data_IF_828678048338
#
_entry.id   IF_828678048338
#
_cell.length_a   1.000
_cell.length_b   1.000
_cell.length_c   1.000
_cell.angle_alpha   90.00
_cell.angle_beta   90.00
_cell.angle_gamma   90.00
#
_symmetry.space_group_name_H-M   'P 1'
#
loop_
_entity.id
_entity.type
_entity.pdbx_description
1 polymer ?
#
# COMPACT_ATOMS: atom_id res chain seq x y z
N UNK A 1 38.92 78.92 -75.71
CA UNK A 1 38.06 79.53 -75.53
C UNK A 1 37.77 79.70 -73.84
N UNK A 2 38.34 80.90 -73.08
CA UNK A 2 37.19 81.85 -72.68
C UNK A 2 36.19 81.62 -71.90
N UNK A 3 35.92 81.87 -70.75
CA UNK A 3 36.83 82.24 -69.58
C UNK A 3 35.66 82.97 -68.28
N UNK A 4 36.40 82.86 -67.35
CA UNK A 4 36.42 83.29 -65.56
C UNK A 4 34.66 84.11 -65.47
N UNK A 5 34.78 84.21 -64.51
CA UNK A 5 35.66 84.83 -62.98
C UNK A 5 35.34 84.12 -61.76
N UNK A 6 36.41 84.13 -60.93
CA UNK A 6 36.64 84.37 -59.64
C UNK A 6 35.00 84.71 -58.64
N UNK A 7 35.13 83.94 -57.75
CA UNK A 7 34.56 84.48 -56.15
C UNK A 7 34.85 83.48 -55.04
N UNK A 8 35.36 84.87 -54.27
CA UNK A 8 35.92 83.60 -52.87
C UNK A 8 35.09 83.48 -51.38
N UNK A 9 35.50 82.81 -51.23
CA UNK A 9 35.05 82.34 -49.31
C UNK A 9 33.99 82.22 -49.23
N UNK A 10 33.85 80.49 -48.65
CA UNK A 10 33.02 80.91 -47.13
C UNK A 10 33.58 80.28 -45.86
N UNK A 11 33.41 80.49 -44.53
CA UNK A 11 33.88 80.42 -43.73
C UNK A 11 33.68 78.84 -43.13
N UNK A 12 34.70 78.51 -41.90
CA UNK A 12 34.56 77.24 -41.57
C UNK A 12 33.79 77.16 -40.09
N UNK A 13 32.46 77.27 -40.19
CA UNK A 13 31.24 76.57 -39.02
C UNK A 13 31.98 75.59 -38.00
N UNK A 14 31.76 75.90 -37.49
CA UNK A 14 32.22 75.10 -35.83
C UNK A 14 31.52 74.01 -35.60
N UNK A 15 32.56 72.84 -35.15
CA UNK A 15 32.16 71.50 -34.97
C UNK A 15 31.99 71.92 -33.34
N UNK A 16 31.04 71.81 -32.86
CA UNK A 16 30.56 71.68 -31.18
C UNK A 16 31.20 70.12 -30.67
N UNK A 17 31.93 70.49 -30.09
CA UNK A 17 32.58 69.40 -29.52
C UNK A 17 31.24 68.76 -28.64
N UNK A 18 31.11 67.31 -28.08
CA UNK A 18 30.21 67.28 -26.73
C UNK A 18 30.41 67.38 -25.74
N UNK A 19 29.95 68.58 -24.59
CA UNK A 19 30.37 68.79 -23.15
C UNK A 19 30.70 68.10 -22.35
N UNK A 20 31.90 67.83 -21.66
CA UNK A 20 31.81 66.80 -20.86
C UNK A 20 30.56 66.58 -19.58
N UNK A 21 30.08 65.23 -19.34
CA UNK A 21 29.38 65.40 -18.42
C UNK A 21 29.64 65.80 -17.31
N UNK A 22 28.24 67.14 -16.77
CA UNK A 22 29.03 67.47 -15.07
C UNK A 22 29.19 66.12 -14.23
N UNK A 23 30.21 66.63 -13.49
CA UNK A 23 30.91 65.84 -12.40
C UNK A 23 30.01 64.83 -11.27
N UNK A 24 28.63 65.84 -11.30
CA UNK A 24 27.46 65.30 -10.68
C UNK A 24 26.86 64.07 -11.35
N UNK A 25 26.36 64.05 -12.49
CA UNK A 25 26.06 63.15 -13.35
C UNK A 25 26.72 62.10 -13.41
N UNK A 26 28.37 62.00 -13.48
CA UNK A 26 28.50 60.59 -13.33
C UNK A 26 28.82 59.98 -11.84
N UNK A 27 28.21 60.81 -11.10
CA UNK A 27 28.55 60.69 -9.73
C UNK A 27 27.21 59.68 -9.37
N UNK A 28 26.27 60.17 -9.76
CA UNK A 28 24.48 59.85 -9.81
C UNK A 28 24.54 58.39 -10.93
N UNK A 29 25.05 58.70 -11.86
CA UNK A 29 25.29 57.59 -12.92
C UNK A 29 25.65 55.74 -11.78
N UNK A 30 27.07 55.91 -11.67
CA UNK A 30 27.72 55.24 -10.63
C UNK A 30 27.10 54.65 -9.48
N UNK A 31 26.59 55.94 -9.06
CA UNK A 31 25.75 55.41 -7.72
C UNK A 31 24.32 54.37 -8.59
N UNK A 32 24.12 54.77 -9.34
CA UNK A 32 22.67 53.67 -9.97
C UNK A 32 22.85 52.93 -10.31
N UNK A 33 24.62 52.45 -10.51
CA UNK A 33 24.97 51.21 -10.91
C UNK A 33 25.66 50.61 -10.10
N UNK A 34 26.22 51.17 -8.79
CA UNK A 34 26.57 50.07 -7.36
C UNK A 34 25.31 50.07 -6.67
N UNK A 35 24.16 50.70 -6.96
CA UNK A 35 22.86 50.20 -6.63
C UNK A 35 21.82 48.60 -7.17
N UNK A 36 22.27 48.98 -8.59
CA UNK A 36 21.98 47.96 -9.14
C UNK A 36 23.05 46.53 -9.38
N UNK A 37 23.79 46.41 -8.79
CA UNK A 37 24.85 45.86 -8.75
C UNK A 37 24.62 44.91 -7.26
N UNK A 38 24.18 45.94 -6.26
CA UNK A 38 24.01 45.34 -4.64
C UNK A 38 22.95 44.83 -4.99
N UNK A 39 21.87 44.71 -5.43
CA UNK A 39 20.66 44.44 -5.65
C UNK A 39 21.19 42.96 -6.37
N UNK A 40 21.84 43.13 -7.46
CA UNK A 40 21.87 41.91 -8.33
C UNK A 40 22.44 40.90 -7.73
N UNK A 41 23.57 41.33 -6.85
CA UNK A 41 24.42 40.24 -5.81
C UNK A 41 23.55 39.87 -5.02
N UNK A 42 22.63 40.71 -3.96
CA UNK A 42 21.66 40.12 -3.19
C UNK A 42 21.25 38.90 -3.77
N UNK A 43 20.33 38.99 -4.51
CA UNK A 43 19.51 38.50 -5.72
C UNK A 43 19.90 37.41 -5.66
N UNK A 44 21.68 37.16 -6.13
CA UNK A 44 22.60 36.06 -6.71
C UNK A 44 22.98 35.13 -5.44
N UNK A 45 23.19 35.66 -4.48
CA UNK A 45 23.12 34.87 -2.85
C UNK A 45 21.98 34.11 -2.47
N UNK A 46 21.29 34.88 -2.47
CA UNK A 46 19.65 34.27 -2.13
C UNK A 46 19.45 32.61 -2.92
N UNK A 47 19.31 33.03 -4.26
CA UNK A 47 19.46 31.82 -5.21
C UNK A 47 20.78 30.78 -5.02
N UNK A 48 21.59 31.19 -4.89
CA UNK A 48 22.94 30.19 -4.29
C UNK A 48 22.27 29.77 -2.87
N UNK A 49 22.04 30.28 -1.89
CA UNK A 49 21.62 29.31 -0.90
C UNK A 49 19.85 28.79 -1.22
N UNK A 50 19.37 29.13 -1.56
CA UNK A 50 18.07 27.94 -2.07
C UNK A 50 18.73 26.96 -2.89
N UNK A 51 19.46 27.05 -3.77
CA UNK A 51 20.21 25.84 -4.29
C UNK A 51 20.98 25.05 -3.40
N UNK A 52 21.93 25.89 -2.71
CA UNK A 52 22.45 25.09 -1.42
C UNK A 52 21.31 23.95 -0.86
N UNK A 53 20.66 24.52 -0.40
CA UNK A 53 19.59 23.81 0.44
C UNK A 53 18.68 22.80 -0.14
N UNK A 54 18.49 23.19 -1.68
CA UNK A 54 17.95 22.36 -2.45
C UNK A 54 18.52 20.74 -2.55
N UNK A 55 20.08 21.36 -2.63
CA UNK A 55 21.04 20.36 -3.24
C UNK A 55 21.24 19.53 -1.95
N UNK A 56 20.95 19.85 -0.97
CA UNK A 56 21.65 19.47 0.85
C UNK A 56 20.14 18.28 0.58
N UNK A 57 19.08 18.84 0.59
CA UNK A 57 17.55 17.86 0.79
C UNK A 57 17.80 17.07 -0.18
N UNK A 58 17.98 17.31 -1.19
CA UNK A 58 18.17 15.63 -2.39
C UNK A 58 19.21 14.79 -2.60
N UNK A 59 20.86 15.75 -2.07
CA UNK A 59 21.45 14.11 -1.29
C UNK A 59 21.16 13.57 0.05
N UNK A 60 20.47 14.43 1.17
CA UNK A 60 19.60 13.70 2.12
C UNK A 60 18.39 12.62 1.93
N UNK A 61 17.45 13.02 1.01
CA UNK A 61 16.80 12.02 0.26
C UNK A 61 16.89 10.92 -0.30
N UNK A 62 18.20 11.11 -1.33
CA UNK A 62 18.85 10.39 -1.86
C UNK A 62 19.79 8.96 -1.24
N UNK A 63 20.61 9.81 -0.01
CA UNK A 63 20.58 8.51 1.11
C UNK A 63 19.60 8.09 1.58
N UNK A 64 18.86 8.56 2.07
CA UNK A 64 17.45 8.25 2.45
C UNK A 64 17.11 6.33 1.87
N UNK A 65 17.21 6.91 0.63
CA UNK A 65 16.52 6.14 -0.56
C UNK A 65 17.73 5.03 -1.19
N UNK A 66 18.90 5.29 -0.47
CA UNK A 66 20.03 3.85 -0.65
C UNK A 66 20.08 3.27 0.75
N UNK A 67 19.74 3.80 1.41
CA UNK A 67 19.70 3.21 2.98
C UNK A 67 18.65 2.61 3.01
N UNK A 68 17.37 2.72 2.55
CA UNK A 68 16.19 2.13 2.24
C UNK A 68 16.39 0.91 1.49
N UNK A 69 17.01 1.02 0.16
CA UNK A 69 17.00 -0.22 -0.24
C UNK A 69 17.92 -1.50 0.15
N UNK A 70 19.19 -0.86 0.44
CA UNK A 70 19.77 -1.61 1.67
C UNK A 70 19.21 -2.54 2.48
N UNK A 71 18.18 -2.11 3.26
CA UNK A 71 17.51 -2.36 4.55
C UNK A 71 16.21 -2.96 3.72
N UNK A 72 15.71 -3.30 2.65
CA UNK A 72 14.79 -3.50 1.96
C UNK A 72 15.04 -5.14 1.38
N UNK A 73 16.70 -5.30 1.19
CA UNK A 73 17.53 -6.38 0.61
C UNK A 73 17.85 -6.79 1.26
N UNK A 74 18.73 -6.57 2.53
CA UNK A 74 18.27 -7.34 3.59
C UNK A 74 17.16 -7.95 4.41
N UNK A 75 16.31 -7.39 4.67
CA UNK A 75 15.15 -7.71 5.33
C UNK A 75 14.26 -8.70 4.82
N UNK A 76 14.52 -8.50 3.20
CA UNK A 76 13.79 -9.68 2.51
C UNK A 76 14.96 -11.24 2.10
N UNK A 77 15.99 -11.16 2.19
CA UNK A 77 17.18 -12.20 2.13
C UNK A 77 17.11 -12.68 3.14
N UNK A 78 16.75 -12.51 4.17
CA UNK A 78 16.83 -13.17 5.45
C UNK A 78 15.42 -14.54 5.23
N UNK A 79 14.28 -13.99 5.21
CA UNK A 79 13.09 -15.11 4.91
C UNK A 79 13.47 -15.67 3.75
N UNK A 80 13.29 -15.72 2.86
CA UNK A 80 13.88 -16.27 1.22
C UNK A 80 15.53 -17.30 1.52
N UNK A 81 16.60 -16.83 2.25
CA UNK A 81 17.60 -17.80 3.07
C UNK A 81 16.87 -18.98 3.35
N UNK A 82 15.57 -18.33 4.78
CA UNK A 82 15.29 -19.74 5.42
C UNK A 82 14.50 -20.45 4.38
N UNK A 83 13.56 -19.86 3.66
CA UNK A 83 12.71 -21.06 2.33
C UNK A 83 13.89 -21.66 1.58
N UNK A 84 14.77 -20.69 1.12
CA UNK A 84 15.76 -21.64 0.03
C UNK A 84 16.15 -22.84 1.50
N UNK A 85 16.92 -22.59 2.47
CA UNK A 85 17.49 -23.75 3.34
C UNK A 85 16.52 -25.17 3.46
N UNK A 86 15.46 -24.48 3.63
CA UNK A 86 14.29 -25.47 4.19
C UNK A 86 13.86 -26.29 3.04
N UNK A 87 13.56 -26.07 1.88
CA UNK A 87 13.23 -26.54 0.50
C UNK A 87 14.69 -27.46 0.21
N UNK A 88 15.58 -27.06 0.05
CA UNK A 88 16.52 -28.08 0.42
C UNK A 88 16.77 -29.01 1.09
N UNK A 89 17.18 -28.88 2.42
CA UNK A 89 16.84 -29.64 3.29
C UNK A 89 15.43 -30.77 2.94
N UNK A 90 14.35 -30.53 2.71
CA UNK A 90 13.10 -31.16 2.19
C UNK A 90 13.42 -32.22 0.80
N UNK A 91 14.22 -31.16 -0.16
CA UNK A 91 14.71 -32.32 -1.18
C UNK A 91 15.75 -33.14 -0.93
N UNK A 92 16.48 -32.91 0.04
CA UNK A 92 17.09 -34.13 0.09
C UNK A 92 16.63 -35.43 0.66
N UNK A 93 15.05 -35.32 0.92
CA UNK A 93 14.50 -36.80 1.49
C UNK A 93 15.38 -37.86 2.53
N UNK A 94 15.75 -36.79 3.58
CA UNK A 94 16.28 -37.46 4.74
C UNK A 94 15.79 -37.72 6.04
N UNK A 95 14.73 -36.80 5.86
CA UNK A 95 13.75 -35.92 7.04
C UNK A 95 12.43 -36.79 7.43
N UNK A 96 12.52 -37.19 8.73
CA UNK A 96 11.25 -37.76 9.23
C UNK A 96 10.04 -37.06 9.62
N UNK A 97 8.87 -37.17 9.65
CA UNK A 97 7.58 -36.87 9.67
C UNK A 97 7.79 -35.19 10.66
N UNK A 98 7.96 -35.46 11.64
CA UNK A 98 8.28 -34.68 12.54
C UNK A 98 9.45 -32.78 11.74
N UNK A 99 10.35 -33.19 11.46
CA UNK A 99 10.95 -32.52 11.02
C UNK A 99 10.37 -31.91 9.27
N UNK A 100 10.28 -32.87 9.22
CA UNK A 100 9.25 -32.26 7.44
C UNK A 100 8.08 -31.21 7.92
N UNK A 101 7.39 -31.35 8.52
CA UNK A 101 6.20 -30.25 8.69
C UNK A 101 7.35 -29.33 9.69
N UNK A 102 7.79 -29.76 10.52
CA UNK A 102 8.58 -28.49 11.11
C UNK A 102 9.39 -27.18 10.03
N UNK A 103 9.79 -28.04 8.81
CA UNK A 103 10.52 -27.23 8.05
C UNK A 103 9.08 -26.44 6.79
N UNK A 104 8.40 -27.11 6.85
CA UNK A 104 7.16 -26.69 5.96
C UNK A 104 6.54 -25.67 6.53
N UNK A 105 6.36 -25.62 8.22
CA UNK A 105 5.59 -23.94 8.60
C UNK A 105 7.26 -23.44 8.83
N UNK A 106 8.38 -23.74 8.75
CA UNK A 106 9.09 -22.62 8.70
C UNK A 106 9.17 -21.82 7.29
N UNK A 107 8.92 -22.37 6.40
CA UNK A 107 8.64 -22.34 4.92
C UNK A 107 7.49 -21.36 4.88
N UNK A 108 6.50 -21.65 5.12
CA UNK A 108 5.18 -20.99 5.20
C UNK A 108 5.23 -19.80 6.10
N UNK A 109 6.00 -19.53 7.22
CA UNK A 109 6.13 -18.62 7.96
C UNK A 109 7.14 -17.10 7.22
N UNK A 110 7.64 -17.80 6.76
CA UNK A 110 9.24 -16.99 6.07
C UNK A 110 8.36 -16.41 4.96
N UNK A 111 7.56 -17.10 3.81
CA UNK A 111 7.20 -16.84 2.88
C UNK A 111 6.07 -15.59 2.87
N UNK A 112 5.16 -15.81 3.87
CA UNK A 112 4.41 -14.88 4.82
C UNK A 112 4.94 -13.39 4.94
N UNK A 113 6.01 -13.53 5.67
CA UNK A 113 6.48 -12.09 5.82
C UNK A 113 7.39 -11.52 4.80
N UNK A 114 8.16 -12.34 3.68
CA UNK A 114 8.54 -11.94 2.57
C UNK A 114 7.37 -11.54 1.65
N UNK A 115 6.01 -11.79 1.76
CA UNK A 115 4.87 -11.18 0.72
C UNK A 115 4.45 -9.60 1.65
N UNK A 116 4.89 -10.01 2.98
CA UNK A 116 4.15 -8.80 3.67
C UNK A 116 4.88 -7.47 3.35
N UNK A 117 6.51 -8.02 3.01
CA UNK A 117 7.56 -7.24 3.00
C UNK A 117 7.13 -6.27 1.24
N UNK A 118 6.85 -6.89 0.82
CA UNK A 118 6.38 -7.05 -1.17
C UNK A 118 5.42 -5.79 -0.90
N UNK A 119 4.19 -6.28 -0.02
CA UNK A 119 2.66 -5.18 0.06
C UNK A 119 2.84 -4.09 0.71
N UNK A 120 4.00 -4.12 2.04
CA UNK A 120 4.88 -2.44 1.70
C UNK A 120 5.45 -1.45 1.52
N UNK A 121 5.96 -2.11 0.53
CA UNK A 121 6.58 -1.28 -0.21
C UNK A 121 6.16 -1.13 -1.53
N UNK A 122 5.02 -1.42 -2.13
CA UNK A 122 4.26 -1.52 -3.03
C UNK A 122 3.09 -0.37 -2.50
N UNK A 123 2.45 -0.52 -1.24
CA UNK A 123 2.06 0.45 -0.68
C UNK A 123 2.27 1.75 -0.51
N UNK A 124 4.06 2.00 0.14
CA UNK A 124 4.70 2.85 0.22
C UNK A 124 4.75 3.67 -1.13
N UNK A 125 5.26 2.88 -2.44
CA UNK A 125 5.04 3.53 -3.65
C UNK A 125 4.24 4.21 -4.34
N UNK A 126 2.67 3.70 -3.59
CA UNK A 126 1.49 4.01 -3.95
C UNK A 126 1.22 5.22 -3.10
N UNK A 127 1.60 5.77 -1.83
CA UNK A 127 1.71 6.90 -0.79
C UNK A 127 2.64 7.62 -1.31
N UNK A 128 3.69 7.73 -2.36
CA UNK A 128 4.77 8.47 -2.82
C UNK A 128 4.35 9.05 -4.13
N UNK A 129 3.40 8.13 -4.80
CA UNK A 129 3.07 8.59 -5.95
C UNK A 129 1.56 9.14 -5.72
N UNK A 130 0.72 9.58 -4.76
CA UNK A 130 -0.15 10.13 -4.65
C UNK A 130 -1.60 9.29 -5.14
N UNK A 131 -1.61 8.13 -5.45
CA UNK A 131 -2.03 6.88 -5.99
C UNK A 131 -3.16 6.09 -5.36
N UNK A 132 -3.33 6.04 -3.90
CA UNK A 132 -4.05 5.66 -3.16
C UNK A 132 -5.15 6.47 -2.60
N UNK A 133 -6.07 5.57 -3.44
CA UNK A 133 -7.81 5.85 -4.28
C UNK A 133 -8.28 5.35 -2.92
N UNK A 134 -8.93 5.78 -1.55
CA UNK A 134 -10.36 4.73 -0.79
C UNK A 134 -11.02 4.57 -1.39
N UNK A 135 -11.83 2.89 -1.81
CA UNK A 135 -13.31 3.11 -1.15
C UNK A 135 -13.57 3.38 -0.33
N UNK A 136 -14.47 4.34 0.13
CA UNK A 136 -15.17 4.85 0.92
C UNK A 136 -16.29 4.20 1.50
N UNK A 137 -16.51 3.31 1.74
CA UNK A 137 -17.75 2.83 2.65
C UNK A 137 -18.17 2.67 3.68
N UNK A 138 -19.50 2.74 4.12
CA UNK A 138 -19.64 2.51 5.51
C UNK A 138 -19.26 1.36 6.25
N UNK A 139 -18.02 1.53 7.08
CA UNK A 139 -17.37 0.70 8.14
C UNK A 139 -17.56 0.47 9.65
N UNK A 140 -18.03 -0.32 10.21
CA UNK A 140 -18.25 -0.30 11.50
C UNK A 140 -16.71 -0.85 11.57
N UNK A 141 -16.35 0.05 12.85
CA UNK A 141 -14.73 -0.39 13.43
C UNK A 141 -14.71 -1.24 14.50
N UNK A 142 -15.69 -1.58 14.90
CA UNK A 142 -15.62 -2.60 15.81
C UNK A 142 -15.48 -3.74 15.44
N UNK A 143 -16.25 -3.98 14.05
CA UNK A 143 -15.77 -5.15 13.14
C UNK A 143 -13.86 -5.71 12.39
N UNK A 144 -14.07 -4.08 12.44
CA UNK A 144 -12.16 -3.79 11.67
C UNK A 144 -11.20 -4.30 12.99
N UNK A 145 -11.89 -3.95 14.07
CA UNK A 145 -10.88 -4.16 15.04
C UNK A 145 -10.73 -6.06 15.49
N UNK A 146 -12.05 -6.32 15.78
CA UNK A 146 -12.24 -7.94 15.91
C UNK A 146 -11.65 -8.30 15.06
N UNK A 147 -11.40 -8.27 13.48
CA UNK A 147 -10.86 -9.27 12.49
C UNK A 147 -9.42 -9.17 12.53
N UNK A 148 -8.90 -7.74 13.10
CA UNK A 148 -7.29 -7.67 13.57
C UNK A 148 -6.93 -8.54 14.83
N UNK A 149 -7.56 -8.20 15.66
CA UNK A 149 -7.59 -8.55 17.00
C UNK A 149 -7.35 -10.51 16.77
N UNK A 150 -8.32 -11.18 15.88
CA UNK A 150 -8.09 -12.23 15.39
C UNK A 150 -7.08 -12.70 14.84
N UNK A 151 -6.70 -11.91 13.89
CA UNK A 151 -5.21 -12.70 13.05
C UNK A 151 -3.97 -12.35 13.66
N UNK A 152 -4.29 -11.76 14.97
CA UNK A 152 -2.88 -11.38 15.82
C UNK A 152 -2.87 -12.30 16.96
N UNK A 153 -4.11 -13.21 17.50
CA UNK A 153 -4.64 -13.68 18.81
C UNK A 153 -3.57 -14.88 19.00
N UNK A 154 -3.06 -15.62 17.93
CA UNK A 154 -2.42 -16.75 17.84
C UNK A 154 -0.84 -16.12 18.40
N UNK A 155 -0.51 -15.25 17.50
CA UNK A 155 0.88 -14.41 18.16
C UNK A 155 0.83 -13.65 19.55
N UNK A 156 -0.07 -13.12 19.78
CA UNK A 156 -0.51 -13.05 21.35
C UNK A 156 -0.44 -14.17 22.48
N UNK A 157 -0.44 -15.42 21.54
CA UNK A 157 -0.51 -16.65 22.82
C UNK A 157 0.78 -17.33 22.90
N UNK A 158 0.91 -17.26 21.92
CA UNK A 158 2.45 -17.80 22.07
C UNK A 158 3.18 -17.12 22.99
N UNK A 159 3.14 -15.92 22.94
CA UNK A 159 3.94 -15.28 23.57
C UNK A 159 3.46 -14.36 25.36
N UNK A 160 2.01 -15.41 25.65
CA UNK A 160 1.31 -15.16 26.56
C UNK A 160 0.59 -13.65 27.23
N UNK A 161 0.27 -13.39 25.66
CA UNK A 161 0.02 -11.53 26.20
C UNK A 161 -1.77 -11.77 26.44
N UNK A 162 -1.75 -10.51 27.69
CA UNK A 162 -2.93 -10.27 27.01
C UNK A 162 -3.97 -9.72 26.81
N UNK A 163 -4.79 -9.88 25.57
CA UNK A 163 -5.23 -9.47 24.71
C UNK A 163 -7.01 -9.00 24.83
N UNK A 164 -7.00 -7.54 25.12
CA UNK A 164 -8.21 -7.27 25.72
C UNK A 164 -9.17 -6.23 24.67
N UNK A 165 -10.15 -6.44 24.23
CA UNK A 165 -11.25 -5.39 23.34
C UNK A 165 -11.87 -4.80 24.56
N UNK A 166 -12.26 -3.25 24.43
CA UNK A 166 -13.32 -2.65 24.93
C UNK A 166 -13.73 -1.94 23.96
N UNK A 167 -14.77 -2.41 23.65
CA UNK A 167 -15.74 -1.59 22.39
C UNK A 167 -16.74 -0.97 22.94
N UNK A 168 -17.73 -0.53 22.11
CA UNK A 168 -18.96 0.64 22.00
C UNK A 168 -19.95 -0.35 21.68
N UNK A 169 -21.30 0.47 22.77
CA UNK A 169 -22.39 -0.06 22.70
C UNK A 169 -23.36 0.29 20.79
N UNK A 170 -22.74 0.82 20.52
CA UNK A 170 -23.61 1.21 19.59
C UNK A 170 -22.39 1.67 18.18
N UNK A 171 -22.59 0.98 16.70
CA UNK A 171 -21.47 0.48 15.90
C UNK A 171 -21.32 2.33 15.55
N UNK A 172 -20.00 2.42 15.70
CA UNK A 172 -18.91 3.54 15.54
C UNK A 172 -18.68 3.51 13.44
N UNK A 173 -20.21 3.60 13.04
CA UNK A 173 -19.93 3.57 11.34
C UNK A 173 -18.64 5.32 11.17
N UNK A 174 -17.52 5.05 10.16
CA UNK A 174 -17.15 5.47 9.73
C UNK A 174 -17.11 5.58 7.73
N UNK A 175 -16.90 6.71 7.30
CA UNK A 175 -16.52 6.38 5.80
C UNK A 175 -15.10 6.36 5.30
N UNK A 176 -15.15 5.08 5.83
CA UNK A 176 -13.56 4.38 4.98
C UNK A 176 -13.50 3.73 4.26
N UNK A 177 -12.33 2.57 4.11
CA UNK A 177 -11.86 1.46 3.47
C UNK A 177 -11.57 0.58 4.61
N UNK A 178 -12.63 -0.67 4.58
CA UNK A 178 -12.25 -1.73 5.25
C UNK A 178 -10.92 -2.15 5.09
N UNK A 179 -10.22 -2.42 4.17
CA UNK A 179 -8.95 -3.11 4.31
C UNK A 179 -7.87 -2.69 4.85
N UNK A 180 -7.91 -1.41 4.23
CA UNK A 180 -7.12 0.01 4.69
C UNK A 180 -6.94 0.08 6.50
N UNK A 181 -8.36 0.67 6.85
CA UNK A 181 -8.95 0.40 8.71
C UNK A 181 -8.30 -0.79 9.40
N UNK A 182 -8.54 -1.88 8.49
CA UNK A 182 -7.56 -3.29 9.23
C UNK A 182 -6.46 -3.40 9.18
N UNK A 183 -5.60 -3.14 8.30
CA UNK A 183 -4.24 -2.98 7.89
C UNK A 183 -3.93 -1.67 9.03
N UNK A 184 -4.38 -0.72 9.24
CA UNK A 184 -4.18 0.24 10.17
C UNK A 184 -4.28 -0.23 11.90
N UNK A 185 -5.20 -1.23 11.75
CA UNK A 185 -5.14 -1.48 13.35
C UNK A 185 -4.00 -2.93 13.07
N UNK A 186 -3.79 -3.75 12.70
CA UNK A 186 -2.80 -4.76 12.68
C UNK A 186 -1.72 -4.15 12.37
N UNK A 187 -1.52 -3.05 12.12
CA UNK A 187 0.03 -2.42 12.06
C UNK A 187 0.35 -2.20 13.41
N UNK A 188 -0.77 -1.34 14.80
CA UNK A 188 -0.85 -0.79 15.61
C UNK A 188 -0.56 -2.43 16.55
N UNK A 189 -1.41 -2.90 16.40
CA UNK A 189 -1.43 -4.56 17.21
C UNK A 189 -0.12 -5.45 16.71
N UNK A 190 0.16 -5.51 15.76
CA UNK A 190 1.73 -6.27 15.14
C UNK A 190 2.62 -5.54 15.86
N UNK A 191 2.61 -3.87 16.09
CA UNK A 191 3.83 -3.64 17.00
C UNK A 191 3.85 -3.51 18.57
N UNK A 192 2.26 -3.28 19.06
CA UNK A 192 2.27 -3.57 20.47
C UNK A 192 2.90 -5.34 20.92
N UNK A 193 2.27 -6.36 19.90
CA UNK A 193 2.59 -7.42 20.25
C UNK A 193 4.18 -7.89 19.83
N UNK A 194 4.93 -6.94 19.12
CA UNK A 194 6.34 -7.32 19.03
C UNK A 194 6.86 -6.79 20.11
N UNK A 195 6.80 -5.47 20.61
CA UNK A 195 7.47 -4.70 21.51
C UNK A 195 6.54 -4.88 23.08
N UNK A 196 6.12 -5.69 23.07
CA UNK A 196 5.42 -6.80 24.72
C UNK A 196 5.99 -7.18 25.22
N UNK A 197 6.37 -7.44 26.24
CA UNK A 197 7.37 -9.06 26.91
C UNK A 197 6.71 -10.15 26.31
N UNK A 198 6.68 -10.86 26.83
CA UNK A 198 5.75 -12.88 27.63
C UNK A 198 5.04 -12.26 28.62
N UNK A 199 3.66 -12.42 28.80
CA UNK A 199 2.92 -12.11 30.13
C UNK A 199 2.59 -10.37 29.87
N UNK A 200 3.05 -9.54 29.23
CA UNK A 200 1.86 -8.28 28.84
C UNK A 200 1.42 -8.33 28.84
N UNK A 201 0.38 -7.33 28.74
CA UNK A 201 -0.98 -6.62 28.17
C UNK A 201 -0.66 -5.46 26.68
N UNK A 202 -2.07 -5.86 26.20
CA UNK A 202 -2.55 -5.16 25.04
C UNK A 202 -3.75 -4.91 25.06
N UNK A 203 -4.31 -3.46 25.42
CA UNK A 203 -5.73 -3.18 25.31
C UNK A 203 -6.08 -3.12 24.12
N UNK A 204 -6.80 -2.79 23.74
CA UNK A 204 -8.04 -1.95 22.53
C UNK A 204 -9.27 -1.53 22.86
N UNK A 205 -9.05 0.00 22.72
CA UNK A 205 -10.32 0.87 23.14
C UNK A 205 -10.64 1.44 22.02
N UNK A 206 -12.38 0.91 21.85
CA UNK A 206 -13.08 1.97 21.19
C UNK A 206 -13.77 2.84 21.97
N UNK A 207 -14.06 4.30 21.38
CA UNK A 207 -14.98 5.10 22.04
C UNK A 207 -14.98 6.07 20.63
N UNK A 208 -16.72 6.35 21.04
CA UNK A 208 -17.37 7.08 19.88
C UNK A 208 -17.93 8.33 20.86
N UNK A 209 -17.60 9.47 20.26
CA UNK A 209 -17.88 10.60 21.29
C UNK A 209 -17.34 11.68 20.48
N UNK A 210 -19.12 12.34 20.13
CA UNK A 210 -19.18 13.19 19.00
C UNK A 210 -18.69 12.79 17.26
N UNK A 211 -18.61 14.09 16.92
CA UNK A 211 -17.84 13.77 15.82
C UNK A 211 -17.11 12.72 15.30
N UNK A 212 -16.54 12.41 16.18
CA UNK A 212 -15.31 11.51 15.82
C UNK A 212 -15.52 10.49 16.66
N UNK A 213 -14.54 8.86 15.87
CA UNK A 213 -14.46 7.27 16.97
C UNK A 213 -12.96 7.69 16.83
N UNK A 214 -12.18 7.25 18.24
CA UNK A 214 -11.11 7.12 18.77
C UNK A 214 -10.86 5.57 18.76
N UNK A 215 -9.57 5.09 18.59
CA UNK A 215 -9.27 4.00 18.87
C UNK A 215 -7.85 3.76 18.99
N UNK A 216 -7.47 3.55 20.08
CA UNK A 216 -6.24 3.66 21.40
C UNK A 216 -6.23 1.89 21.34
N UNK A 217 -5.03 2.17 20.95
CA UNK A 217 -4.16 0.80 21.76
C UNK A 217 -3.03 1.00 22.79
N UNK A 218 -3.30 0.22 23.59
CA UNK A 218 -2.26 0.61 24.65
C UNK A 218 -1.83 -0.96 25.49
N UNK A 219 -0.49 -0.68 25.19
CA UNK A 219 0.29 -1.90 25.84
C UNK A 219 1.12 -1.53 26.64
N UNK A 220 1.74 -2.77 27.49
CA UNK A 220 2.53 -2.52 28.48
C UNK A 220 4.14 -2.82 27.89
N UNK A 221 4.34 -2.48 26.64
CA UNK A 221 5.94 -2.80 26.14
C UNK A 221 6.96 -2.18 27.19
N UNK A 222 8.34 -2.21 26.54
CA UNK A 222 9.17 -1.46 26.04
C UNK A 222 9.47 -0.45 26.44
N UNK A 223 8.38 0.39 26.14
CA UNK A 223 7.90 2.44 25.67
C UNK A 223 8.56 2.58 24.91
N UNK A 224 9.18 4.06 24.41
CA UNK A 224 9.23 4.82 23.80
C UNK A 224 10.50 6.04 24.29
N UNK A 225 11.35 6.17 24.01
CA UNK A 225 12.60 7.56 24.65
C UNK A 225 11.78 8.78 23.69
N UNK A 226 11.55 9.67 24.54
CA UNK A 226 11.04 11.17 24.87
C UNK A 226 11.59 11.89 23.00
N UNK A 227 12.91 11.39 23.08
CA UNK A 227 13.47 11.59 21.91
C UNK A 227 13.23 10.86 20.20
N UNK A 228 12.41 9.70 20.59
CA UNK A 228 12.46 9.24 19.21
C UNK A 228 10.68 9.36 19.23
N UNK A 229 10.15 9.70 19.83
CA UNK A 229 8.29 9.97 19.68
C UNK A 229 8.24 10.73 18.46
N UNK A 230 8.69 11.96 18.38
CA UNK A 230 8.28 13.01 17.80
C UNK A 230 8.67 12.27 15.55
N UNK A 231 9.80 11.28 16.02
CA UNK A 231 10.22 11.10 14.87
C UNK A 231 9.49 9.41 14.37
N UNK A 232 8.79 9.19 15.11
CA UNK A 232 7.76 7.72 15.23
C UNK A 232 7.06 7.57 14.22
N UNK A 233 6.46 8.72 13.54
CA UNK A 233 5.79 8.05 12.23
C UNK A 233 6.88 8.32 10.51
N UNK A 234 7.86 8.80 11.08
CA UNK A 234 8.65 9.31 9.80
C UNK A 234 8.74 7.94 8.69
N UNK A 235 9.57 7.95 7.87
CA UNK A 235 9.45 6.98 6.90
C UNK A 235 11.01 6.47 7.15
N UNK A 236 11.31 4.85 7.08
CA UNK A 236 12.25 4.69 7.19
C UNK A 236 13.17 4.78 9.10
N UNK A 237 12.41 5.21 10.07
CA UNK A 237 12.87 5.60 10.90
C UNK A 237 12.40 4.17 12.11
N UNK A 238 13.67 3.71 12.57
CA UNK A 238 13.60 2.70 13.43
C UNK A 238 14.06 2.95 14.92
N UNK A 239 13.88 2.79 16.28
CA UNK A 239 14.80 2.93 17.48
C UNK A 239 16.06 2.10 17.49
N UNK A 240 16.84 2.95 17.18
CA UNK A 240 18.50 2.43 17.21
C UNK A 240 18.94 1.98 18.29
N UNK A 241 18.42 1.21 19.19
CA UNK A 241 18.63 0.86 20.57
C UNK A 241 20.12 -0.46 20.34
N UNK A 242 20.82 0.01 20.83
CA UNK A 242 22.48 -0.95 20.68
C UNK A 242 22.41 -2.26 21.05
N UNK A 243 21.16 -2.92 22.01
CA UNK A 243 20.78 -3.95 22.36
C UNK A 243 20.04 -5.09 21.52
N UNK A 244 19.49 -4.52 20.36
CA UNK A 244 18.78 -5.39 19.47
C UNK A 244 18.91 -4.90 18.06
N UNK A 245 18.96 -5.72 17.36
CA UNK A 245 18.66 -5.56 15.65
C UNK A 245 16.89 -6.22 15.71
N UNK A 246 16.19 -5.67 15.77
CA UNK A 246 14.43 -6.60 15.93
C UNK A 246 14.06 -5.79 14.45
N UNK A 247 14.12 -6.34 13.55
CA UNK A 247 14.48 -6.49 11.79
C UNK A 247 12.47 -6.17 11.58
N UNK A 248 12.25 -5.49 10.61
CA UNK A 248 11.23 -4.76 10.06
C UNK A 248 12.41 -3.40 9.38
N UNK A 249 10.82 -2.80 8.53
CA UNK A 249 11.66 -1.55 7.38
C UNK A 249 11.16 0.16 7.98
N UNK A 250 10.75 -0.19 9.00
CA UNK A 250 9.97 1.22 9.61
C UNK A 250 9.14 2.08 8.82
N UNK A 251 7.80 1.50 8.22
CA UNK A 251 7.52 1.72 7.17
C UNK A 251 5.96 1.50 8.11
N UNK A 252 5.70 0.09 8.79
CA UNK A 252 4.07 0.63 9.17
C UNK A 252 3.66 1.42 10.23
N UNK A 253 4.23 2.32 10.60
CA UNK A 253 3.60 3.63 11.48
C UNK A 253 3.67 4.62 10.53
N UNK A 254 4.91 4.83 9.58
CA UNK A 254 4.68 6.16 8.18
C UNK A 254 3.25 5.77 7.43
N UNK A 255 3.02 4.18 7.29
CA UNK A 255 1.47 3.59 6.50
C UNK A 255 0.65 4.12 7.10
N UNK A 256 0.37 3.78 8.59
CA UNK A 256 -0.53 3.97 9.22
C UNK A 256 -1.09 5.44 9.02
N UNK A 257 -0.20 6.29 9.53
CA UNK A 257 -0.23 7.87 9.56
C UNK A 257 -0.63 8.26 7.94
N UNK A 258 0.03 7.89 7.40
CA UNK A 258 -0.63 7.83 5.80
C UNK A 258 -1.98 7.61 5.07
N UNK A 259 -2.45 6.47 5.90
CA UNK A 259 -4.11 5.79 5.66
C UNK A 259 -5.12 6.50 6.33
N UNK A 260 -4.54 6.85 7.54
CA UNK A 260 -5.24 7.63 8.45
C UNK A 260 -6.16 9.24 7.92
N UNK A 261 -4.83 10.29 8.10
CA UNK A 261 -4.85 11.20 7.38
C UNK A 261 -6.07 11.19 5.75
N UNK A 262 -5.25 10.26 5.09
CA UNK A 262 -6.27 9.83 3.69
C UNK A 262 -7.98 9.70 4.08
N UNK A 263 -8.24 8.99 5.24
CA UNK A 263 -9.76 8.27 5.72
C UNK A 263 -10.22 10.15 6.34
N UNK A 264 -9.19 11.01 6.39
CA UNK A 264 -9.81 12.49 7.36
C UNK A 264 -9.73 12.25 8.60
N UNK A 265 -8.80 11.43 9.13
CA UNK A 265 -8.17 11.00 10.33
C UNK A 265 -7.24 11.80 11.24
N UNK A 266 -6.70 11.40 12.21
CA UNK A 266 -5.39 11.85 12.93
C UNK A 266 -4.60 10.29 13.63
N UNK A 267 -3.52 10.27 13.99
CA UNK A 267 -2.77 9.45 14.54
C UNK A 267 -2.31 10.34 15.26
N UNK A 268 -1.57 9.63 16.92
CA UNK A 268 -0.88 10.28 17.68
C UNK A 268 -0.37 8.84 18.31
N UNK A 269 0.66 9.24 19.24
CA UNK A 269 1.63 8.35 19.94
C UNK A 269 1.99 8.98 21.74
N UNK A 270 1.49 8.02 22.48
CA UNK A 270 1.93 8.93 23.95
C UNK A 270 3.22 7.59 24.71
N UNK A 271 4.14 8.09 25.20
CA UNK A 271 4.67 6.84 25.99
C UNK A 271 5.48 7.51 27.05
N UNK A 272 4.48 7.37 28.29
CA UNK A 272 5.65 8.02 29.64
C UNK A 272 7.17 7.47 29.92
N UNK A 273 7.60 6.50 28.65
CA UNK A 273 9.31 6.41 28.97
C UNK A 273 9.69 5.18 28.69
N UNK A 274 10.73 4.81 28.44
CA UNK A 274 11.02 3.11 28.60
C UNK A 274 10.39 2.69 29.71
N UNK A 275 9.90 1.44 29.24
CA UNK A 275 9.49 0.45 30.77
C UNK A 275 8.04 0.86 30.71
N UNK A 276 7.17 1.69 30.34
CA UNK A 276 5.90 2.07 30.66
C UNK A 276 4.83 1.80 30.16
N UNK A 277 5.22 0.76 28.31
CA UNK A 277 4.59 0.95 27.60
C UNK A 277 4.20 2.02 26.82
N UNK A 278 3.29 2.08 25.69
CA UNK A 278 2.69 3.05 24.70
C UNK A 278 1.55 2.70 24.71
N UNK A 279 0.78 4.16 23.64
CA UNK A 279 -0.63 4.25 23.53
C UNK A 279 -0.83 5.03 22.14
N UNK A 280 -1.02 4.03 21.37
CA UNK A 280 -1.42 5.07 19.91
C UNK A 280 -3.31 5.32 19.86
N UNK A 281 -3.22 6.50 18.91
CA UNK A 281 -4.54 6.97 19.39
C UNK A 281 -4.88 6.96 17.62
N UNK A 282 -5.64 6.24 17.04
CA UNK A 282 -6.34 6.54 16.02
C UNK A 282 -7.69 7.34 16.15
N UNK A 283 -7.85 8.68 15.32
CA UNK A 283 -9.10 9.21 15.34
C UNK A 283 -9.49 9.51 14.09
N UNK A 284 -11.28 9.10 13.48
CA UNK A 284 -11.87 9.36 12.53
C UNK A 284 -13.03 9.44 12.12
N UNK A 285 -13.48 10.69 11.73
CA UNK A 285 -14.93 11.73 11.61
C UNK A 285 -15.73 9.96 11.41
N UNK A 286 -16.83 10.28 12.17
CA UNK A 286 -18.51 9.13 12.39
C UNK A 286 -19.19 10.13 10.93
N UNK A 287 -19.60 8.80 10.70
CA UNK A 287 -21.12 9.05 9.98
C UNK A 287 -22.19 10.06 10.51
N UNK A 288 -22.55 11.21 10.11
CA UNK A 288 -23.64 11.54 11.07
C UNK A 288 -25.04 10.96 10.70
N UNK A 289 -25.90 10.76 11.70
CA UNK A 289 -27.17 9.49 11.56
C UNK A 289 -28.16 10.29 10.30
N UNK A 290 -27.83 11.16 9.75
CA UNK A 290 -28.42 11.38 8.30
C UNK A 290 -28.26 10.77 7.13
N UNK A 291 -26.78 10.56 7.23
CA UNK A 291 -26.15 9.88 5.99
C UNK A 291 -26.42 8.77 5.69
N UNK A 292 -26.61 7.84 7.07
CA UNK A 292 -27.10 6.39 7.06
C UNK A 292 -28.62 5.96 6.11
N UNK A 293 -29.52 7.09 6.68
CA UNK A 293 -30.61 6.83 5.45
C UNK A 293 -30.86 6.79 4.34
N UNK A 294 -30.13 7.48 3.79
CA UNK A 294 -30.01 7.58 1.94
C UNK A 294 -29.64 6.44 1.47
N UNK A 295 -28.82 5.16 1.81
CA UNK A 295 -27.82 4.02 1.36
C UNK A 295 -28.80 2.90 2.02
N UNK A 296 -29.48 3.04 3.20
CA UNK A 296 -30.04 1.38 3.45
C UNK A 296 -31.15 0.97 2.92
N UNK A 297 -31.21 1.39 1.04
CA UNK A 297 -32.08 0.68 0.37
C UNK A 297 -31.11 -0.41 -0.39
N UNK A 298 -29.63 -0.41 -0.48
CA UNK A 298 -29.35 -0.89 -1.36
C UNK A 298 -28.45 -2.15 -1.07
N UNK A 299 -27.91 -2.38 0.72
CA UNK A 299 -27.09 -3.13 1.07
C UNK A 299 -27.81 -4.07 1.91
N UNK A 300 -28.96 -4.90 1.53
CA UNK A 300 -29.36 -6.35 2.74
C UNK A 300 -29.27 -7.34 1.93
N UNK A 301 -28.05 -8.66 2.40
CA UNK A 301 -28.12 -9.67 1.90
C UNK A 301 -26.37 -9.72 1.80
N UNK A 302 -25.40 -10.57 2.36
CA UNK A 302 -25.45 -11.86 3.50
C UNK A 302 -24.23 -11.72 3.86
N UNK A 303 -24.00 -12.14 5.16
CA UNK A 303 -22.42 -12.19 5.68
C UNK A 303 -22.84 -13.15 6.78
N UNK A 304 -23.22 -14.62 6.29
CA UNK A 304 -23.11 -15.78 7.46
C UNK A 304 -21.76 -16.34 7.26
N UNK A 305 -20.91 -16.10 8.01
CA UNK A 305 -19.63 -16.78 8.17
C UNK A 305 -19.81 -18.08 8.18
N UNK A 306 -19.97 -19.25 6.87
CA UNK A 306 -19.91 -20.43 6.28
C UNK A 306 -18.95 -21.30 6.68
N UNK A 307 -18.83 -22.86 7.29
CA UNK A 307 -18.15 -23.44 7.37
C UNK A 307 -16.97 -23.66 5.92
N UNK A 308 -16.07 -24.52 6.67
CA UNK A 308 -15.36 -24.96 5.33
C UNK A 308 -16.00 -25.36 4.23
N UNK A 309 -16.27 -24.60 3.13
CA UNK A 309 -16.66 -24.71 2.13
C UNK A 309 -16.15 -25.65 0.94
N UNK A 310 -16.69 -27.61 0.87
CA UNK A 310 -16.42 -28.01 -0.31
C UNK A 310 -16.98 -27.52 -1.59
N UNK A 311 -15.92 -27.91 -2.47
CA UNK A 311 -16.24 -27.52 -3.62
C UNK A 311 -16.64 -28.84 -4.62
N UNK A 312 -17.12 -30.14 -3.91
CA UNK A 312 -17.44 -31.28 -4.40
C UNK A 312 -18.22 -31.23 -5.80
N UNK A 313 -17.71 -31.70 -6.97
CA UNK A 313 -17.81 -31.50 -8.19
C UNK A 313 -18.32 -30.15 -9.23
N UNK A 314 -17.87 -29.25 -8.34
CA UNK A 314 -17.49 -27.80 -8.92
C UNK A 314 -16.37 -28.05 -9.81
N UNK A 315 -16.75 -27.74 -11.67
CA UNK A 315 -15.64 -27.37 -12.51
C UNK A 315 -14.79 -26.40 -12.66
N UNK A 316 -13.66 -25.86 -12.35
CA UNK A 316 -13.13 -24.81 -12.30
C UNK A 316 -12.60 -24.80 -13.39
N UNK A 317 -12.62 -23.73 -14.20
CA UNK A 317 -10.88 -23.49 -15.28
C UNK A 317 -10.21 -22.67 -15.06
N UNK A 318 -9.01 -22.64 -14.53
CA UNK A 318 -8.17 -21.85 -13.85
C UNK A 318 -7.18 -21.55 -15.14
N UNK A 319 -7.20 -20.19 -15.05
CA UNK A 319 -6.28 -19.43 -16.49
C UNK A 319 -5.07 -19.03 -15.36
N UNK A 320 -3.83 -19.33 -15.42
CA UNK A 320 -2.14 -18.84 -14.99
C UNK A 320 -1.57 -19.18 -15.46
N UNK A 321 -0.97 -17.77 -16.25
CA UNK A 321 0.49 -18.28 -16.90
C UNK A 321 1.96 -18.96 -16.10
N UNK A 322 2.44 -18.43 -14.92
CA UNK A 322 3.20 -19.06 -13.93
C UNK A 322 2.77 -20.65 -13.94
N UNK A 323 3.52 -21.17 -14.25
CA UNK A 323 3.39 -23.13 -14.56
C UNK A 323 3.56 -23.26 -12.76
N UNK A 324 4.08 -22.78 -11.72
CA UNK A 324 4.06 -22.92 -10.37
C UNK A 324 3.19 -22.86 -9.97
N UNK A 325 2.56 -21.66 -9.50
CA UNK A 325 1.05 -20.60 -9.28
C UNK A 325 -0.02 -22.12 -10.11
N UNK A 326 0.17 -22.23 -11.11
CA UNK A 326 -1.60 -22.97 -11.57
C UNK A 326 -1.34 -24.55 -11.08
N UNK A 327 -0.18 -24.70 -11.12
CA UNK A 327 0.09 -26.34 -10.86
C UNK A 327 -0.42 -26.44 -8.98
N UNK A 328 -0.05 -25.53 -8.21
CA UNK A 328 -0.12 -25.22 -6.72
C UNK A 328 -1.86 -24.95 -6.74
N UNK A 329 -2.44 -23.58 -7.28
CA UNK A 329 -3.62 -23.37 -7.04
C UNK A 329 -4.98 -24.51 -7.53
N UNK A 330 -4.30 -25.48 -9.06
CA UNK A 330 -4.90 -26.40 -9.49
C UNK A 330 -4.78 -27.76 -8.62
N UNK A 331 -3.58 -27.75 -6.95
CA UNK A 331 -4.11 -28.92 -6.62
C UNK A 331 -4.98 -28.86 -5.24
N UNK A 332 -4.61 -27.04 -4.93
CA UNK A 332 -5.49 -26.87 -3.85
C UNK A 332 -7.18 -27.22 -4.09
N UNK A 333 -7.56 -26.42 -5.14
CA UNK A 333 -9.00 -26.76 -5.50
C UNK A 333 -9.25 -28.27 -5.55
N UNK A 334 -8.37 -29.32 -6.50
CA UNK A 334 -9.02 -30.82 -6.48
C UNK A 334 -8.73 -31.18 -4.85
N UNK A 335 -7.67 -31.00 -4.44
CA UNK A 335 -8.35 -31.45 -3.02
C UNK A 335 -9.28 -30.73 -2.00
N UNK A 336 -9.69 -29.73 -2.66
CA UNK A 336 -11.24 -28.96 -1.91
C UNK A 336 -12.45 -29.75 -2.61
N UNK A 337 -12.22 -30.55 -3.64
CA UNK A 337 -13.11 -31.59 -4.20
C UNK A 337 -13.85 -31.15 -5.71
N UNK A 338 -13.02 -29.97 -6.24
CA UNK A 338 -13.49 -29.45 -7.27
C UNK A 338 -12.70 -30.39 -8.38
N UNK A 339 -13.66 -30.10 -9.95
CA UNK A 339 -12.95 -31.22 -10.72
C UNK A 339 -12.01 -29.60 -11.75
N UNK A 340 -10.87 -29.53 -12.13
CA UNK A 340 -9.97 -28.86 -12.40
C UNK A 340 -9.44 -28.35 -13.32
N UNK A 341 -9.75 -27.78 -14.85
CA UNK A 341 -9.20 -27.66 -15.99
C UNK A 341 -7.94 -26.53 -15.76
N UNK A 342 -7.21 -26.25 -15.86
CA UNK A 342 -5.39 -25.40 -15.41
C UNK A 342 -4.96 -25.26 -17.16
N UNK A 343 -4.93 -23.94 -17.13
CA UNK A 343 -4.46 -23.51 -18.60
C UNK A 343 -3.51 -22.34 -18.41
N UNK A 344 -2.34 -22.24 -19.32
CA UNK A 344 -1.68 -21.52 -19.21
C UNK A 344 -1.87 -20.10 -19.70
N UNK A 345 -2.77 -20.05 -20.88
CA UNK A 345 -3.04 -18.78 -22.33
C UNK A 345 -4.61 -18.80 -21.86
N UNK A 346 -5.09 -17.98 -22.64
CA UNK A 346 -6.18 -17.01 -22.92
C UNK A 346 -6.75 -17.97 -24.48
N UNK A 347 -5.87 -18.44 -25.01
CA UNK A 347 -6.74 -19.45 -26.02
C UNK A 347 -6.08 -20.86 -25.41
N UNK A 348 -5.46 -21.05 -24.73
CA UNK A 348 -6.17 -22.55 -23.60
C UNK A 348 -6.93 -22.58 -23.11
N UNK A 349 -8.16 -21.02 -22.89
CA UNK A 349 -9.05 -21.19 -21.92
C UNK A 349 -10.33 -21.61 -22.85
N UNK A 350 -10.13 -20.61 -23.92
CA UNK A 350 -11.34 -21.01 -24.71
C UNK A 350 -11.45 -22.12 -25.50
N UNK A 351 -10.17 -22.68 -25.92
CA UNK A 351 -10.49 -23.85 -26.19
C UNK A 351 -11.28 -25.09 -25.12
N UNK A 352 -10.69 -24.77 -23.73
CA UNK A 352 -11.26 -25.49 -22.73
C UNK A 352 -12.93 -25.52 -22.75
N UNK A 353 -13.51 -24.08 -22.70
CA UNK A 353 -14.69 -23.28 -22.28
C UNK A 353 -15.56 -24.38 -22.93
N UNK A 354 -15.45 -24.96 -24.33
CA UNK A 354 -16.37 -25.99 -25.25
C UNK A 354 -16.12 -27.38 -24.66
N UNK A 355 -15.30 -27.82 -24.31
CA UNK A 355 -14.88 -29.50 -23.63
C UNK A 355 -15.35 -29.54 -22.27
N UNK A 356 -14.68 -28.49 -21.39
CA UNK A 356 -15.07 -28.70 -19.69
C UNK A 356 -16.53 -28.33 -19.54
N UNK A 357 -16.86 -26.76 -20.33
CA UNK A 357 -18.24 -26.78 -20.06
C UNK A 357 -17.74 -26.06 -17.98
N UNK A 358 -16.62 -25.13 -17.49
CA UNK A 358 -16.52 -24.74 -16.20
C UNK A 358 -17.99 -24.49 -15.47
N UNK A 359 -18.03 -24.63 -14.21
CA UNK A 359 -19.01 -23.78 -13.79
C UNK A 359 -18.74 -22.54 -13.18
N UNK A 360 -17.05 -22.32 -13.33
CA UNK A 360 -16.59 -21.13 -12.76
C UNK A 360 -15.36 -20.76 -13.67
N UNK A 361 -15.28 -19.51 -13.77
CA UNK A 361 -13.89 -19.37 -14.06
C UNK A 361 -12.93 -18.60 -13.05
N UNK A 362 -11.30 -19.16 -13.36
CA UNK A 362 -10.61 -18.48 -12.06
C UNK A 362 -9.64 -18.01 -13.18
N UNK A 363 -9.47 -16.90 -13.66
CA UNK A 363 -8.12 -15.89 -14.12
C UNK A 363 -7.32 -15.02 -13.32
N UNK A 364 -5.84 -15.33 -13.74
CA UNK A 364 -4.90 -13.71 -13.81
C UNK A 364 -5.54 -12.74 -14.50
N UNK A 365 -5.29 -11.66 -14.53
CA UNK A 365 -5.13 -10.46 -14.87
C UNK A 365 -4.24 -9.98 -15.63
N UNK A 366 -3.38 -10.28 -15.28
CA UNK A 366 -2.10 -9.40 -15.01
C UNK A 366 -0.74 -10.58 -15.78
N UNK A 367 -1.18 -11.32 -17.05
CA UNK A 367 -0.52 -11.92 -18.13
C UNK A 367 0.33 -11.02 -18.92
N UNK A 368 1.56 -11.41 -18.96
CA UNK A 368 2.52 -10.58 -20.03
C UNK A 368 2.50 -10.61 -21.58
N UNK A 369 1.86 -11.68 -22.19
CA UNK A 369 0.90 -11.98 -23.35
C UNK A 369 -0.37 -11.77 -24.00
N UNK A 370 -1.29 -12.33 -22.86
CA UNK A 370 -2.49 -12.23 -23.17
C UNK A 370 -3.50 -11.33 -21.99
N UNK A 371 -4.26 -10.50 -22.38
CA UNK A 371 -4.91 -9.91 -21.56
C UNK A 371 -6.46 -10.70 -21.06
N UNK A 372 -6.17 -10.82 -19.66
CA UNK A 372 -7.44 -11.20 -18.85
C UNK A 372 -8.84 -10.53 -18.95
N UNK A 373 -9.04 -9.06 -19.29
CA UNK A 373 -9.63 -8.56 -19.88
C UNK A 373 -10.45 -8.90 -20.89
N UNK A 374 -9.29 -9.43 -21.95
CA UNK A 374 -9.66 -9.94 -23.38
C UNK A 374 -10.43 -11.06 -23.27
N UNK A 375 -10.42 -11.98 -21.99
CA UNK A 375 -10.62 -13.19 -21.92
C UNK A 375 -12.13 -13.33 -21.28
N UNK A 376 -12.26 -12.49 -20.49
CA UNK A 376 -13.37 -12.43 -19.96
C UNK A 376 -14.86 -11.52 -21.07
N UNK A 377 -14.24 -10.45 -21.60
CA UNK A 377 -15.18 -9.79 -22.93
C UNK A 377 -15.35 -10.81 -23.62
N UNK A 378 -14.50 -11.47 -24.24
CA UNK A 378 -14.73 -13.05 -25.05
C UNK A 378 -15.49 -14.01 -24.62
N UNK A 379 -15.68 -14.60 -23.10
CA UNK A 379 -16.70 -15.20 -22.69
C UNK A 379 -18.07 -14.77 -22.32
N UNK A 380 -18.18 -13.23 -22.50
CA UNK A 380 -19.50 -12.87 -22.41
C UNK A 380 -20.43 -12.75 -23.53
N UNK A 381 -19.26 -12.34 -24.67
CA UNK A 381 -20.33 -12.43 -26.40
C UNK A 381 -20.42 -13.43 -26.56
N UNK A 382 -20.41 -14.51 -25.49
CA UNK A 382 -21.21 -16.23 -25.83
C UNK A 382 -22.75 -16.11 -25.50
N UNK A 383 -23.57 -16.22 -26.59
CA UNK A 383 -25.31 -16.25 -26.42
C UNK A 383 -25.07 -17.53 -26.00
N UNK A 384 -24.36 -18.31 -25.89
CA UNK A 384 -25.11 -19.49 -24.55
C UNK A 384 -24.16 -20.28 -23.98
N UNK A 385 -24.24 -20.50 -22.82
CA UNK A 385 -23.46 -21.16 -21.75
C UNK A 385 -22.32 -20.11 -20.95
N UNK A 386 -22.04 -19.42 -21.58
CA UNK A 386 -20.93 -18.90 -21.28
C UNK A 386 -20.93 -17.20 -20.96
N UNK A 387 -21.90 -16.56 -21.07
CA UNK A 387 -22.57 -15.13 -21.13
C UNK A 387 -22.48 -15.04 -19.25
N UNK A 388 -22.82 -16.25 -18.34
CA UNK A 388 -23.49 -16.06 -16.85
C UNK A 388 -22.74 -16.83 -16.64
N UNK A 389 -21.23 -17.62 -16.81
CA UNK A 389 -20.58 -18.28 -16.06
C UNK A 389 -19.66 -17.46 -14.70
N UNK A 390 -19.65 -17.61 -13.81
CA UNK A 390 -19.66 -16.99 -12.19
C UNK A 390 -18.08 -16.71 -13.00
N UNK A 391 -16.92 -15.61 -12.64
CA UNK A 391 -15.53 -15.18 -13.36
C UNK A 391 -15.55 -14.30 -12.21
N UNK A 392 -14.33 -15.43 -11.57
CA UNK A 392 -12.96 -14.39 -10.77
C UNK A 392 -11.69 -14.23 -10.84
N UNK A 393 -11.39 -12.68 -11.42
CA UNK A 393 -9.91 -12.31 -11.13
C UNK A 393 -9.05 -12.49 -10.02
N UNK A 394 -7.99 -12.54 -10.46
CA UNK A 394 -6.94 -13.10 -9.86
C UNK A 394 -5.82 -12.09 -10.38
N UNK A 395 -5.46 -10.87 -9.08
CA UNK A 395 -4.69 -9.71 -9.43
C UNK A 395 -3.65 -9.27 -8.56
N UNK A 396 -2.62 -9.03 -8.83
CA UNK A 396 -1.64 -8.14 -8.22
C UNK A 396 -1.71 -6.95 -7.75
N UNK A 397 -2.60 -5.74 -8.52
CA UNK A 397 -2.75 -4.44 -8.42
C UNK A 397 -4.21 -4.55 -7.78
N UNK A 398 -4.27 -3.81 -6.64
CA UNK A 398 -5.57 -4.19 -6.09
C UNK A 398 -5.45 -2.42 -5.96
N UNK A 399 -6.07 -1.84 -7.31
CA UNK A 399 -6.43 -0.19 -7.34
C UNK A 399 -7.93 -0.69 -7.28
N UNK A 400 -8.97 0.87 -6.67
CA UNK A 400 -10.01 0.52 -7.30
C UNK A 400 -10.53 0.87 -8.59
N UNK A 401 -9.62 1.30 -9.69
CA UNK A 401 -10.15 1.59 -10.50
C UNK A 401 -9.64 0.11 -11.89
N UNK A 402 -8.70 -0.45 -11.18
CA UNK A 402 -8.92 -1.87 -11.65
C UNK A 402 -9.99 -2.87 -11.29
N UNK A 403 -10.96 -2.60 -9.70
CA UNK A 403 -12.22 -3.13 -9.47
C UNK A 403 -13.50 -2.63 -10.09
N UNK A 404 -13.35 -1.61 -11.00
CA UNK A 404 -14.47 -1.15 -11.54
C UNK A 404 -14.20 -1.76 -13.25
N UNK A 405 -13.32 -1.48 -13.71
CA UNK A 405 -12.52 -1.89 -14.72
C UNK A 405 -12.78 -3.61 -14.89
N UNK A 406 -12.48 -4.08 -13.69
CA UNK A 406 -12.67 -5.81 -13.71
C UNK A 406 -14.75 -5.76 -13.70
N UNK A 407 -15.13 -5.17 -13.06
CA UNK A 407 -16.68 -5.47 -13.10
C UNK A 407 -17.21 -4.97 -14.45
N UNK A 408 -16.82 -4.13 -14.84
CA UNK A 408 -17.71 -3.80 -16.52
C UNK A 408 -16.94 -4.63 -17.70
N UNK A 409 -15.72 -5.54 -17.22
CA UNK A 409 -15.26 -6.58 -18.24
C UNK A 409 -16.14 -7.97 -18.04
N UNK A 410 -16.39 -7.88 -16.87
CA UNK A 410 -17.74 -8.83 -16.56
C UNK A 410 -16.95 -10.03 -16.04
N UNK A 411 -15.93 -9.52 -14.90
CA UNK A 411 -15.83 -10.58 -13.36
C UNK A 411 -17.20 -10.24 -12.49
N UNK A 412 -17.42 -11.28 -11.58
CA UNK A 412 -18.20 -11.16 -10.09
C UNK A 412 -17.17 -10.52 -9.33
N UNK A 413 -16.49 -11.12 -9.35
CA UNK A 413 -15.02 -10.66 -8.14
C UNK A 413 -13.73 -11.17 -8.31
N UNK A 414 -12.42 -10.41 -7.29
CA UNK A 414 -11.69 -10.53 -7.29
C UNK A 414 -11.16 -11.08 -6.12
N UNK A 415 -9.66 -11.43 -5.90
CA UNK A 415 -8.48 -11.62 -5.23
C UNK A 415 -7.54 -11.30 -5.73
N UNK A 416 -6.46 -10.80 -4.70
CA UNK A 416 -5.89 -10.33 -4.56
C UNK A 416 -4.37 -11.66 -4.32
N UNK A 417 -3.78 -11.34 -5.49
CA UNK A 417 -2.20 -12.08 -5.04
C UNK A 417 -0.74 -12.10 -3.98
N UNK A 418 -0.99 -12.90 -3.10
CA UNK A 418 -0.88 -14.21 -3.36
C UNK A 418 -2.12 -14.55 -2.51
N UNK A 419 -2.55 -15.60 -3.29
CA UNK A 419 -4.14 -15.86 -2.60
C UNK A 419 -3.92 -16.99 -1.78
N UNK A 420 -4.65 -16.36 -0.44
CA UNK A 420 -5.04 -17.54 0.60
C UNK A 420 -5.94 -18.77 0.04
N UNK A 421 -5.60 -19.84 0.01
CA UNK A 421 -6.09 -21.22 0.23
C UNK A 421 -8.13 -21.11 0.55
N UNK A 422 -7.81 -21.18 1.90
CA UNK A 422 -9.25 -20.85 1.99
C UNK A 422 -10.66 -19.82 1.41
N UNK A 423 -9.41 -18.80 1.30
CA UNK A 423 -10.74 -17.24 0.81
C UNK A 423 -11.00 -17.70 -0.88
N UNK A 424 -9.88 -18.71 -1.74
CA UNK A 424 -10.29 -18.79 -2.86
C UNK A 424 -11.87 -19.82 -3.13
N UNK A 425 -11.10 -20.97 -1.97
CA UNK A 425 -12.53 -21.95 -1.94
C UNK A 425 -13.72 -21.30 -1.29
N UNK A 426 -13.64 -20.34 -0.73
CA UNK A 426 -15.09 -19.44 -0.32
C UNK A 426 -15.94 -18.67 -1.19
N UNK A 427 -14.68 -17.78 -2.26
CA UNK A 427 -14.83 -17.77 -3.17
C UNK A 427 -15.76 -18.26 -3.92
N UNK A 428 -15.44 -19.30 -4.82
CA UNK A 428 -15.80 -20.10 -5.82
C UNK A 428 -17.46 -21.11 -5.33
N UNK A 429 -17.00 -21.36 -3.65
CA UNK A 429 -18.50 -21.76 -3.26
C UNK A 429 -19.31 -20.95 -3.60
N UNK A 430 -19.24 -19.35 -2.91
CA UNK A 430 -20.19 -18.55 -2.63
C UNK A 430 -20.98 -18.45 -4.19
N UNK A 431 -19.70 -18.30 -5.48
CA UNK A 431 -20.28 -18.34 -6.80
C UNK A 431 -21.05 -19.15 -7.40
N UNK A 432 -20.83 -20.75 -7.30
CA UNK A 432 -21.14 -21.66 -8.09
C UNK A 432 -23.32 -22.13 -7.24
N UNK A 433 -22.57 -21.45 -6.20
CA UNK A 433 -23.60 -21.77 -5.09
C UNK A 433 -25.11 -20.51 -6.03
N UNK A 434 -24.58 -19.59 -6.41
CA UNK A 434 -25.60 -18.44 -7.50
C UNK A 434 -25.75 -18.33 -8.48
N UNK A 435 -24.98 -19.60 -9.51
CA UNK A 435 -24.75 -19.76 -10.86
C UNK A 435 -26.05 -21.31 -10.83
N UNK A 436 -26.67 -21.74 -9.86
CA UNK A 436 -27.32 -22.62 -9.90
C UNK A 436 -28.94 -22.86 -10.14
N UNK A 437 -29.14 -21.29 -9.80
CA UNK A 437 -30.53 -21.63 -10.31
C UNK A 437 -31.21 -20.79 -11.12
#
# INVERSE_FOLDING_TARGET
>A
MTAHAEQQGPDPESGTLPTPPHPQSLLDQLRDANEKLVVSSMGAQDLADQADAARADAVTADRLKDEFLAMVSHELRTPLSAVLGCAHLLDCGQLDRARTMKMIHVIARNAKAAARIIDDLLDVSRIIGGDIRLDRLHVDLSAVIQDALDALRLAAQDKAIDLTFVGVAVPALVAGDALRLTQVVENLLSNAVKFTPPGGRIEVRLTSAGPQAEIQVVDTGQGITPEFLPHLFERFTQARTATMRQGGLGLGLALVKALVERHGGSVHADSPGVGRGATFTVRLPVLSPHEVAEVERVNIADTTAAAPARLDGVRVLLVEDDADAREVLGLLLEIAGAKVEAVGSVRGALRAFDGFRPDVLVSDVGMPDDDGYALIRHVRAREVDGGHIPAIALTGYVSSEDHARLLAAGFQTHLPKPVEPDTIVAAIASLASLGSR
#
